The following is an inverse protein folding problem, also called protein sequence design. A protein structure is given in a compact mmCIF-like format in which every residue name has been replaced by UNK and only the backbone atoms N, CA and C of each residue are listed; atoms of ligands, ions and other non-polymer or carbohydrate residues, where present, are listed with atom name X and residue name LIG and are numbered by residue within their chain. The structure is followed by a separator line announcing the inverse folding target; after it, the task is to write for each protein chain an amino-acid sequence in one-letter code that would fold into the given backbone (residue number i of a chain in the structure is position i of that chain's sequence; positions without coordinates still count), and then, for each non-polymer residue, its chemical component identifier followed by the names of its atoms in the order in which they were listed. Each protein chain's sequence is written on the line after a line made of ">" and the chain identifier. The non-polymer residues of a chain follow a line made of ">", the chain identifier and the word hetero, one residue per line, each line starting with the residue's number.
data_IF_565683263409
#
_entry.id   IF_565683263409
#
_cell.length_a   1.000
_cell.length_b   1.000
_cell.length_c   1.000
_cell.angle_alpha   90.00
_cell.angle_beta   90.00
_cell.angle_gamma   90.00
#
_symmetry.space_group_name_H-M   'P 1'
#
loop_
_entity.id
_entity.type
_entity.pdbx_description
1 polymer ?
#
# COMPACT_ATOMS: atom_id res chain seq x y z
N UNK A 1 -13.11 12.33 4.94
CA UNK A 1 -12.43 11.92 3.56
C UNK A 1 -12.75 10.22 3.48
N UNK A 2 -12.64 9.60 2.51
CA UNK A 2 -12.89 8.57 1.98
C UNK A 2 -11.49 8.32 0.91
N UNK A 3 -10.42 7.56 1.89
CA UNK A 3 -9.54 7.66 0.66
C UNK A 3 -9.05 6.37 0.40
N UNK A 4 -9.12 5.58 -1.03
CA UNK A 4 -8.56 4.54 -1.71
C UNK A 4 -7.34 4.44 -1.53
N UNK A 5 -6.30 3.63 -1.49
CA UNK A 5 -5.02 3.42 -2.18
C UNK A 5 -5.23 2.31 -3.02
N UNK A 6 -4.26 3.09 -3.98
CA UNK A 6 -3.51 2.01 -5.30
C UNK A 6 -2.67 1.41 -5.27
N UNK A 7 -1.42 0.63 -5.42
CA UNK A 7 -0.22 0.25 -5.23
C UNK A 7 0.38 0.99 -6.11
N UNK A 8 1.64 1.89 -6.21
CA UNK A 8 2.12 2.43 -7.48
C UNK A 8 3.37 2.28 -6.95
N UNK A 9 4.48 1.52 -7.92
CA UNK A 9 5.48 1.33 -8.12
C UNK A 9 6.71 2.51 -7.96
N UNK A 10 6.82 3.17 -6.46
CA UNK A 10 7.71 4.15 -6.62
C UNK A 10 8.23 4.15 -5.23
N UNK A 11 9.42 5.45 -5.29
CA UNK A 11 10.34 5.53 -3.90
C UNK A 11 9.66 6.39 -3.32
N UNK A 12 8.60 7.56 -3.78
CA UNK A 12 7.96 8.55 -3.17
C UNK A 12 7.82 8.95 -1.38
N UNK A 13 7.64 10.00 -1.15
CA UNK A 13 7.30 9.35 0.05
C UNK A 13 5.58 10.08 -0.16
N UNK A 14 4.75 9.11 1.24
CA UNK A 14 3.84 9.91 1.30
C UNK A 14 3.17 10.14 2.58
N UNK A 15 3.57 11.67 2.77
CA UNK A 15 2.97 11.46 4.09
C UNK A 15 1.50 12.65 3.37
N UNK A 16 0.15 12.56 4.53
CA UNK A 16 -0.81 13.34 4.04
C UNK A 16 -1.50 13.69 5.38
N UNK A 17 -2.00 14.87 5.79
CA UNK A 17 -3.30 15.26 6.86
C UNK A 17 -4.40 15.96 5.93
N UNK A 18 -5.10 15.93 6.81
CA UNK A 18 -6.76 16.34 6.56
C UNK A 18 -6.89 17.42 7.42
N UNK A 19 -7.73 18.64 6.81
CA UNK A 19 -8.71 19.74 7.60
C UNK A 19 -9.73 19.91 6.97
N UNK A 20 -10.75 19.61 6.76
CA UNK A 20 -12.15 20.09 6.68
C UNK A 20 -12.06 19.50 5.03
N UNK A 21 -12.13 20.17 4.07
CA UNK A 21 -12.59 19.43 2.58
C UNK A 21 -10.94 19.71 2.13
N UNK A 22 -9.68 20.07 2.91
CA UNK A 22 -8.18 20.34 2.47
C UNK A 22 -7.66 19.35 2.45
N UNK A 23 -6.79 18.43 1.93
CA UNK A 23 -5.57 17.41 2.11
C UNK A 23 -4.87 17.90 1.85
N UNK A 24 -3.27 18.22 2.97
CA UNK A 24 -2.18 18.46 2.33
C UNK A 24 -1.41 17.03 2.35
N UNK A 25 -0.56 16.93 1.01
CA UNK A 25 0.12 16.06 0.52
C UNK A 25 2.08 16.41 0.67
N UNK A 26 2.77 15.76 1.29
CA UNK A 26 3.73 15.99 1.32
C UNK A 26 3.92 17.37 1.54
N UNK A 27 3.26 18.16 2.23
CA UNK A 27 2.86 19.71 2.53
C UNK A 27 2.80 20.39 1.13
N UNK A 28 1.88 20.10 0.33
CA UNK A 28 1.35 20.87 -0.99
C UNK A 28 -0.33 20.81 -0.56
N UNK A 29 -1.03 22.37 -0.07
CA UNK A 29 -2.30 22.14 0.18
C UNK A 29 -2.85 21.73 -1.19
N UNK A 30 -3.89 20.71 -1.03
CA UNK A 30 -4.90 20.55 -1.93
C UNK A 30 -6.21 20.73 -1.71
N UNK A 31 -7.02 22.14 -1.94
CA UNK A 31 -8.12 22.30 -1.75
C UNK A 31 -9.12 21.36 -2.40
N UNK A 32 -10.35 20.90 -1.89
CA UNK A 32 -11.39 19.93 -2.47
C UNK A 32 -12.73 20.56 -2.28
N UNK A 33 -12.60 21.97 -1.34
CA UNK A 33 -13.83 22.75 -1.42
C UNK A 33 -14.76 23.02 -2.44
N UNK A 34 -13.96 22.93 -3.64
CA UNK A 34 -14.72 23.16 -4.82
C UNK A 34 -15.12 22.17 -5.48
N UNK A 35 -15.77 21.00 -4.76
CA UNK A 35 -16.33 19.94 -5.45
C UNK A 35 -17.46 19.97 -4.37
N UNK A 36 -18.71 20.37 -5.18
CA UNK A 36 -19.95 20.06 -4.61
C UNK A 36 -20.74 19.02 -4.64
N UNK A 37 -21.89 18.27 -3.74
CA UNK A 37 -21.85 17.25 -3.45
C UNK A 37 -22.65 16.85 -4.56
N UNK A 38 -22.73 15.49 -4.81
CA UNK A 38 -23.03 14.97 -6.77
C UNK A 38 -21.98 15.24 -7.72
N UNK A 39 -20.81 15.92 -7.24
CA UNK A 39 -19.75 16.08 -8.65
C UNK A 39 -18.90 15.61 -8.30
N UNK A 40 -18.24 15.15 -9.40
CA UNK A 40 -17.05 14.82 -9.59
C UNK A 40 -15.95 15.86 -10.41
N UNK A 41 -14.78 15.26 -10.32
CA UNK A 41 -13.39 15.93 -10.79
C UNK A 41 -12.42 14.78 -10.82
N UNK A 42 -11.83 14.89 -12.35
CA UNK A 42 -10.94 14.04 -12.91
C UNK A 42 -9.24 13.90 -11.91
N UNK A 43 -9.22 12.77 -12.00
CA UNK A 43 -8.14 12.78 -10.67
C UNK A 43 -7.15 14.15 -11.56
N UNK A 44 -6.59 14.00 -12.50
CA UNK A 44 -5.36 14.45 -13.61
C UNK A 44 -5.78 16.25 -13.04
N UNK A 45 -7.01 16.63 -13.00
CA UNK A 45 -7.46 17.73 -12.83
C UNK A 45 -7.02 18.21 -11.19
N UNK A 46 -6.90 17.58 -10.41
CA UNK A 46 -6.36 17.82 -9.06
C UNK A 46 -5.16 18.93 -9.18
N UNK A 47 -4.23 18.25 -10.05
CA UNK A 47 -3.00 18.85 -10.72
C UNK A 47 -1.53 18.17 -9.58
N UNK A 48 -2.12 17.11 -8.61
CA UNK A 48 -1.36 16.63 -7.90
C UNK A 48 -1.01 14.98 -8.18
N UNK A 49 0.58 14.84 -8.31
CA UNK A 49 1.00 13.32 -8.74
C UNK A 49 0.67 12.06 -7.60
N UNK A 50 -0.39 12.21 -6.60
CA UNK A 50 -0.75 10.99 -6.16
C UNK A 50 -2.07 10.80 -6.35
N UNK A 51 -2.96 11.53 -7.34
CA UNK A 51 -4.55 12.00 -7.73
C UNK A 51 -3.65 11.24 -9.48
N UNK A 52 -4.63 10.58 -9.99
CA UNK A 52 -4.57 9.67 -11.11
C UNK A 52 -5.64 9.58 -12.10
N UNK A 53 -5.64 9.87 -13.21
CA UNK A 53 -6.24 10.32 -14.79
C UNK A 53 -7.79 9.59 -14.72
N UNK A 54 -7.31 8.12 -14.41
CA UNK A 54 -8.52 7.32 -14.64
C UNK A 54 -9.49 7.31 -13.39
N UNK A 55 -9.21 7.96 -12.54
CA UNK A 55 -9.71 7.73 -11.02
C UNK A 55 -9.87 9.02 -10.57
N UNK A 56 -11.58 9.27 -9.89
CA UNK A 56 -12.25 10.81 -9.73
C UNK A 56 -12.16 11.22 -8.69
N UNK A 57 -12.21 11.83 -8.46
CA UNK A 57 -12.29 12.55 -7.00
C UNK A 57 -13.89 13.42 -6.37
N UNK A 58 -15.05 12.57 -5.54
CA UNK A 58 -16.09 13.35 -6.25
C UNK A 58 -16.82 13.16 -4.48
N UNK A 59 -17.49 14.14 -4.65
CA UNK A 59 -18.55 14.49 -3.23
C UNK A 59 -19.54 13.68 -3.17
N UNK A 60 -19.75 12.37 -2.25
CA UNK A 60 -21.05 11.76 -2.32
C UNK A 60 -21.35 11.96 -0.50
N UNK A 61 -22.35 12.61 -0.33
CA UNK A 61 -23.41 12.91 0.93
C UNK A 61 -22.28 13.66 1.69
N UNK A 62 -21.68 14.69 1.50
CA UNK A 62 -20.79 15.68 1.95
C UNK A 62 -19.53 15.13 2.18
N UNK A 63 -19.06 13.47 1.96
CA UNK A 63 -17.89 13.03 2.23
C UNK A 63 -16.93 13.06 0.69
N UNK A 64 -16.11 13.70 0.90
CA UNK A 64 -15.41 13.46 -0.47
C UNK A 64 -14.01 12.05 -0.51
N UNK A 65 -14.42 11.49 -1.59
CA UNK A 65 -13.86 9.99 -1.69
C UNK A 65 -13.27 9.78 -3.15
N UNK A 66 -12.01 9.75 -2.90
CA UNK A 66 -11.12 9.22 -4.08
C UNK A 66 -9.82 8.43 -3.75
N UNK A 67 -9.24 8.04 -4.79
CA UNK A 67 -8.11 7.37 -4.46
C UNK A 67 -6.41 7.86 -4.75
N UNK A 68 -5.45 7.51 -3.65
CA UNK A 68 -4.04 7.75 -4.21
C UNK A 68 -3.41 6.82 -4.37
N UNK A 69 -2.21 7.51 -5.32
CA UNK A 69 -1.11 6.54 -5.34
C UNK A 69 -0.55 5.86 -3.98
N UNK A 70 -1.06 4.84 -3.47
CA UNK A 70 0.24 4.24 -2.72
C UNK A 70 1.91 3.67 -2.61
N UNK A 71 2.46 4.31 -2.31
CA UNK A 71 3.90 4.18 -2.88
C UNK A 71 4.63 2.82 -2.32
N UNK A 72 4.73 1.58 -3.17
CA UNK A 72 5.40 -0.05 -3.45
C UNK A 72 6.72 0.34 -3.71
N UNK A 73 7.70 -0.80 -3.12
CA UNK A 73 8.86 -1.08 -3.99
C UNK A 73 8.66 -2.58 -4.28
N UNK A 74 9.81 -2.96 -5.20
CA UNK A 74 9.26 -4.67 -5.23
C UNK A 74 9.56 -5.59 -4.46
N UNK A 75 10.20 -5.34 -3.15
CA UNK A 75 10.06 -5.97 -1.86
C UNK A 75 8.84 -5.46 -0.90
N UNK A 76 7.97 -4.76 -1.30
CA UNK A 76 7.11 -4.35 -0.56
C UNK A 76 6.35 -5.82 0.23
N UNK A 77 5.63 -5.56 0.79
CA UNK A 77 4.61 -6.77 1.46
C UNK A 77 3.32 -7.14 0.47
N UNK A 78 2.78 -8.19 -0.07
CA UNK A 78 1.99 -9.17 -1.10
C UNK A 78 1.05 -7.84 -0.72
N UNK A 79 0.49 -7.99 0.97
CA UNK A 79 -0.77 -7.78 0.76
C UNK A 79 -1.08 -6.00 0.25
N UNK A 80 0.11 -5.34 0.24
CA UNK A 80 0.34 -3.36 -0.30
C UNK A 80 0.43 -3.74 -1.84
N UNK A 81 0.94 -4.23 -2.24
CA UNK A 81 1.25 -4.18 -3.83
C UNK A 81 0.23 -5.41 -4.96
N UNK A 82 -0.65 -6.05 -4.20
CA UNK A 82 -2.05 -6.38 -4.98
C UNK A 82 -2.59 -6.92 -4.05
N UNK A 83 -2.97 -6.41 -3.22
CA UNK A 83 -4.41 -6.26 -2.40
C UNK A 83 -5.32 -6.95 -2.85
N UNK A 84 -5.98 -8.04 -2.34
CA UNK A 84 -7.03 -8.81 -2.38
C UNK A 84 -8.28 -7.92 -2.12
N UNK A 85 -8.44 -6.86 -1.43
CA UNK A 85 -9.35 -5.98 -1.60
C UNK A 85 -9.28 -4.43 -1.67
N UNK A 86 -9.99 -3.44 -1.99
CA UNK A 86 -9.10 -1.88 -1.95
C UNK A 86 -9.01 -1.58 -0.14
N UNK A 87 -7.88 -1.21 -0.12
CA UNK A 87 -7.20 -0.69 1.12
C UNK A 87 -7.76 1.05 1.02
N UNK A 88 -8.95 1.10 2.33
CA UNK A 88 -9.40 2.13 2.29
C UNK A 88 -9.53 2.55 3.73
N UNK A 89 -9.06 3.94 3.37
CA UNK A 89 -8.70 4.75 4.52
C UNK A 89 -10.47 5.69 4.99
N UNK A 90 -11.14 5.99 6.28
CA UNK A 90 -11.87 6.47 6.63
C UNK A 90 -10.93 7.99 7.66
N UNK A 91 -10.66 9.12 7.12
CA UNK A 91 -10.39 10.30 7.54
C UNK A 91 -10.80 11.38 8.35
N UNK A 92 -11.24 11.78 9.32
CA UNK A 92 -12.06 12.82 9.69
C UNK A 92 -11.24 14.04 9.76
N UNK A 93 -9.99 13.98 10.41
CA UNK A 93 -9.10 15.52 10.20
C UNK A 93 -7.63 14.71 10.85
N UNK A 94 -6.81 15.71 10.41
CA UNK A 94 -5.82 15.03 11.19
C UNK A 94 -4.51 14.19 10.42
N UNK A 95 -3.54 13.46 10.44
CA UNK A 95 -2.67 13.08 10.25
C UNK A 95 -3.52 11.43 9.69
N UNK A 96 -3.25 11.82 8.34
CA UNK A 96 -3.43 10.12 7.47
C UNK A 96 -2.22 9.21 7.67
N UNK A 97 -3.24 7.92 8.45
CA UNK A 97 -2.58 6.71 8.67
C UNK A 97 -2.37 5.68 7.58
N UNK A 98 -1.48 5.98 6.17
CA UNK A 98 -0.76 5.37 5.67
C UNK A 98 -0.29 3.90 6.15
N UNK A 99 -0.66 3.01 5.58
CA UNK A 99 0.08 1.20 5.39
C UNK A 99 1.60 1.27 5.53
N UNK A 100 2.47 1.07 6.67
CA UNK A 100 3.62 0.55 6.57
C UNK A 100 4.54 -0.31 5.17
N UNK A 101 4.60 0.39 4.05
CA UNK A 101 4.88 -0.72 3.06
C UNK A 101 6.54 -1.01 3.17
N UNK A 102 7.34 -0.77 3.85
CA UNK A 102 8.71 -0.89 3.84
C UNK A 102 8.41 -2.82 3.67
N UNK A 103 9.94 -3.79 3.49
CA UNK A 103 9.83 -4.92 3.26
C UNK A 103 9.79 -5.19 4.95
N UNK A 104 9.04 -5.94 4.79
CA UNK A 104 9.13 -6.66 6.87
C UNK A 104 10.46 -7.52 6.41
N UNK A 105 11.70 -7.30 6.82
CA UNK A 105 12.67 -7.60 7.56
C UNK A 105 12.14 -9.08 8.01
N UNK A 106 11.92 -10.06 7.50
CA UNK A 106 11.58 -11.72 7.84
C UNK A 106 12.95 -11.47 8.94
N UNK A 107 12.60 -11.28 10.37
CA UNK A 107 13.25 -12.23 11.22
C UNK A 107 13.24 -13.63 10.94
N UNK A 108 13.79 -14.37 10.60
CA UNK A 108 13.48 -15.92 10.53
C UNK A 108 14.25 -16.35 11.87
N UNK A 109 13.14 -16.71 12.66
CA UNK A 109 13.92 -17.50 13.76
C UNK A 109 13.79 -18.86 13.54
N UNK A 110 14.86 -19.34 13.38
CA UNK A 110 15.48 -20.47 13.56
C UNK A 110 14.93 -22.06 13.45
N UNK A 111 13.87 -21.94 12.15
CA UNK A 111 13.28 -23.37 12.42
C UNK A 111 13.95 -24.63 12.04
N UNK A 112 15.28 -24.51 11.96
CA UNK A 112 16.28 -25.75 12.13
C UNK A 112 15.83 -26.45 13.02
N UNK A 113 15.50 -27.31 12.88
CA UNK A 113 15.45 -28.73 14.27
C UNK A 113 14.79 -29.79 13.93
N UNK A 114 15.54 -30.56 13.43
CA UNK A 114 14.97 -32.12 13.19
C UNK A 114 14.73 -32.71 12.18
N UNK A 115 15.40 -32.30 11.13
CA UNK A 115 15.85 -33.77 9.87
C UNK A 115 17.55 -34.18 9.51
N UNK A 116 17.89 -34.45 10.96
CA UNK A 116 18.96 -35.78 10.64
C UNK A 116 18.30 -36.71 11.61
N UNK A 117 17.86 -37.92 11.15
CA UNK A 117 19.01 -38.78 10.12
C UNK A 117 18.23 -39.71 9.41
N UNK A 118 18.30 -39.75 8.26
CA UNK A 118 18.11 -41.00 7.34
C UNK A 118 19.62 -41.78 6.65
N UNK A 119 19.67 -42.76 7.80
CA UNK A 119 20.88 -43.75 7.18
C UNK A 119 20.75 -44.53 6.29
N UNK A 120 20.79 -44.81 5.28
CA UNK A 120 20.98 -45.48 4.00
C UNK A 120 22.16 -46.09 4.35
N UNK A 121 22.22 -47.40 4.24
CA UNK A 121 22.80 -48.33 4.10
C UNK A 121 23.00 -48.50 2.83
N UNK A 122 24.64 -47.88 2.14
CA UNK A 122 25.26 -48.34 0.81
C UNK A 122 26.56 -48.73 1.25
N UNK A 123 26.91 -50.22 0.93
CA UNK A 123 28.09 -50.65 -0.41
C UNK A 123 28.45 -51.86 -0.12
N UNK A 124 28.69 -52.71 -1.30
CA UNK A 124 29.35 -53.97 -1.45
C UNK A 124 30.09 -53.79 -1.46
N UNK A 125 31.04 -54.61 -1.39
CA UNK A 125 32.51 -55.21 -1.21
C UNK A 125 33.00 -56.41 -0.67
N UNK A 126 32.78 -57.52 -1.86
CA UNK A 126 33.48 -58.66 -2.20
C UNK A 126 34.55 -59.47 -1.51
N UNK A 127 34.93 -60.56 -1.18
CA UNK A 127 35.91 -61.42 -1.40
C UNK A 127 37.28 -61.32 -0.63
N UNK A 128 38.06 -62.22 -0.07
CA UNK A 128 38.61 -63.38 0.04
C UNK A 128 38.85 -63.83 1.23
N UNK A 129 39.65 -65.13 1.80
CA UNK A 129 40.33 -65.89 0.89
C UNK A 129 40.18 -67.67 1.61
#
# INVERSE_FOLDING_TARGET
>A
MKITLLAHLSDWPLEASVSGDVITINGEEIDLSGIPDGFRLPGDAVGNKFFEGPWFVERIGKTLHFTLRLPVQNDSPEEYRNPIEPIVLDVQSGPVQFPDTLPTKVLVREVIKSSEQLEVPEDGGSIEA
#
